data_IF_536592628833
#
_entry.id   IF_536592628833
#
_cell.length_a   1.000
_cell.length_b   1.000
_cell.length_c   1.000
_cell.angle_alpha   90.00
_cell.angle_beta   90.00
_cell.angle_gamma   90.00
#
_symmetry.space_group_name_H-M   'P 1'
#
loop_
_entity.id
_entity.type
_entity.pdbx_description
1 polymer ?
#
# COMPACT_ATOMS: atom_id res chain seq x y z
N UNK A 1 20.47 -11.37 16.36
CA UNK A 1 19.31 -10.48 16.79
C UNK A 1 20.06 -9.91 18.14
N UNK A 2 19.53 -8.73 18.06
CA UNK A 2 20.30 -7.91 19.95
C UNK A 2 18.60 -7.52 20.66
N UNK A 3 18.43 -7.59 21.24
CA UNK A 3 17.21 -7.52 22.42
C UNK A 3 17.47 -6.88 23.34
N UNK A 4 16.66 -5.62 23.65
CA UNK A 4 16.35 -4.58 25.51
C UNK A 4 15.70 -5.88 26.03
N UNK A 5 15.40 -6.53 27.04
CA UNK A 5 14.56 -6.61 27.33
C UNK A 5 14.67 -6.33 29.70
N UNK A 6 13.29 -6.16 29.86
CA UNK A 6 13.34 -6.24 31.04
C UNK A 6 13.00 -7.37 32.08
N UNK A 7 14.00 -7.65 32.64
CA UNK A 7 13.95 -9.32 33.13
C UNK A 7 13.48 -9.12 34.55
N UNK A 8 12.04 -10.22 34.69
CA UNK A 8 11.34 -9.90 35.88
C UNK A 8 11.38 -11.34 36.84
N UNK A 9 12.05 -10.90 38.14
CA UNK A 9 12.30 -12.43 38.98
C UNK A 9 11.20 -12.41 39.95
N UNK A 10 11.62 -13.99 40.40
CA UNK A 10 10.17 -14.08 41.78
C UNK A 10 9.72 -13.58 42.89
N UNK A 11 10.45 -12.68 43.39
CA UNK A 11 10.51 -11.23 44.19
C UNK A 11 10.19 -10.11 43.15
N UNK A 12 9.37 -10.02 42.41
CA UNK A 12 9.25 -8.90 41.47
C UNK A 12 10.13 -7.93 41.57
N UNK A 13 11.46 -8.19 42.03
CA UNK A 13 12.79 -7.25 41.37
C UNK A 13 12.58 -7.69 39.65
N UNK A 14 13.11 -6.31 39.14
CA UNK A 14 13.15 -6.16 37.36
C UNK A 14 14.38 -5.89 37.52
N UNK A 15 15.45 -6.21 35.94
CA UNK A 15 16.79 -6.04 35.87
C UNK A 15 16.73 -5.90 34.36
N UNK A 16 17.05 -4.93 33.91
CA UNK A 16 17.15 -4.78 32.27
C UNK A 16 18.59 -5.43 31.53
N UNK A 17 17.81 -6.45 30.94
CA UNK A 17 19.00 -7.52 30.26
C UNK A 17 19.32 -7.35 28.69
N UNK A 18 20.36 -7.43 27.92
CA UNK A 18 20.96 -7.43 26.67
C UNK A 18 20.60 -9.08 26.03
N UNK A 19 19.51 -9.06 25.71
CA UNK A 19 20.09 -10.54 24.53
C UNK A 19 20.30 -9.87 23.50
N UNK A 20 21.84 -10.99 23.30
CA UNK A 20 22.65 -11.11 22.06
C UNK A 20 22.25 -12.62 21.21
N UNK A 21 22.00 -12.52 20.31
CA UNK A 21 21.72 -14.22 19.76
C UNK A 21 21.53 -14.51 18.13
N UNK A 22 22.38 -15.91 17.88
CA UNK A 22 21.98 -15.56 16.42
C UNK A 22 20.09 -15.43 16.03
N UNK A 23 20.13 -15.62 15.08
CA UNK A 23 18.51 -15.75 14.43
C UNK A 23 18.18 -17.46 14.35
N UNK A 24 18.90 -18.70 14.50
CA UNK A 24 18.44 -19.43 14.32
C UNK A 24 18.50 -20.54 16.68
N UNK A 25 18.98 -18.88 16.98
CA UNK A 25 18.39 -19.40 18.43
C UNK A 25 16.85 -19.94 19.00
N UNK A 26 16.68 -20.75 19.76
CA UNK A 26 15.39 -20.83 20.08
C UNK A 26 14.66 -20.05 21.05
N UNK A 27 13.61 -20.36 21.47
CA UNK A 27 12.80 -19.47 22.78
C UNK A 27 13.84 -20.14 24.05
N UNK A 28 13.97 -21.54 23.76
CA UNK A 28 14.42 -22.09 25.08
C UNK A 28 15.79 -21.56 25.19
N UNK A 29 16.92 -21.65 23.88
CA UNK A 29 18.03 -21.65 24.03
C UNK A 29 18.32 -20.15 24.53
N UNK A 30 17.61 -19.27 24.84
CA UNK A 30 17.19 -17.84 25.19
C UNK A 30 17.29 -18.19 26.79
N UNK A 31 16.45 -18.68 26.68
CA UNK A 31 15.53 -18.83 28.27
C UNK A 31 16.87 -19.73 28.82
N UNK A 32 17.02 -20.38 28.67
CA UNK A 32 18.54 -21.23 29.31
C UNK A 32 19.15 -20.65 29.82
N UNK A 33 19.99 -19.47 28.43
CA UNK A 33 21.02 -18.70 28.85
C UNK A 33 20.99 -17.60 29.71
N UNK A 34 19.76 -17.19 29.98
CA UNK A 34 19.20 -16.80 31.05
C UNK A 34 19.62 -16.93 32.76
N UNK A 35 18.39 -17.75 32.33
CA UNK A 35 18.95 -18.93 33.94
C UNK A 35 20.55 -19.21 34.23
N UNK A 36 21.26 -19.30 33.10
CA UNK A 36 22.75 -19.93 33.59
C UNK A 36 23.61 -19.16 33.86
N UNK A 37 23.26 -17.63 33.07
CA UNK A 37 24.12 -16.32 33.07
C UNK A 37 23.31 -15.55 34.58
N UNK A 38 21.94 -15.47 35.12
CA UNK A 38 21.48 -14.85 36.28
C UNK A 38 22.34 -14.82 37.46
N UNK A 39 22.86 -13.99 38.06
CA UNK A 39 23.46 -14.27 39.49
C UNK A 39 22.93 -14.75 40.61
N UNK A 40 21.65 -14.04 40.35
CA UNK A 40 20.35 -14.66 41.25
C UNK A 40 19.71 -15.94 41.59
N UNK A 41 20.18 -16.77 40.23
CA UNK A 41 20.04 -18.02 40.47
C UNK A 41 18.39 -18.73 40.64
N UNK A 42 17.42 -18.02 40.67
CA UNK A 42 16.31 -18.43 40.98
C UNK A 42 15.72 -19.03 40.42
N UNK A 43 15.52 -19.42 39.35
CA UNK A 43 15.07 -20.74 38.42
C UNK A 43 16.18 -22.13 38.83
N UNK A 44 15.34 -23.17 39.53
CA UNK A 44 16.19 -24.40 39.20
C UNK A 44 15.97 -24.64 38.08
N UNK A 45 16.85 -25.19 36.97
CA UNK A 45 16.29 -26.10 35.82
C UNK A 45 17.86 -26.97 35.76
N UNK A 46 17.06 -28.33 35.38
CA UNK A 46 18.22 -29.24 35.16
C UNK A 46 18.25 -29.17 33.66
N UNK A 47 19.52 -29.90 32.95
CA UNK A 47 19.87 -30.17 31.56
C UNK A 47 18.55 -30.66 30.79
N UNK A 48 17.98 -31.26 31.50
CA UNK A 48 16.94 -32.49 30.43
C UNK A 48 15.75 -31.15 31.03
N UNK A 49 15.16 -30.26 31.88
CA UNK A 49 14.15 -29.31 31.71
C UNK A 49 14.21 -28.72 30.43
N UNK A 50 12.49 -28.45 30.14
CA UNK A 50 12.30 -27.49 28.97
C UNK A 50 12.30 -26.11 29.52
N UNK A 51 12.66 -25.15 29.11
CA UNK A 51 12.50 -23.96 29.78
C UNK A 51 11.84 -23.05 28.30
N UNK A 52 11.02 -21.82 28.72
CA UNK A 52 10.33 -21.06 28.39
C UNK A 52 10.61 -19.57 29.06
N UNK A 53 9.94 -18.34 27.75
CA UNK A 53 10.00 -17.33 28.40
C UNK A 53 8.08 -16.53 28.38
N UNK A 54 7.94 -16.04 29.41
CA UNK A 54 6.77 -15.29 29.68
C UNK A 54 7.09 -13.90 28.96
N UNK A 55 6.28 -13.73 27.93
CA UNK A 55 6.78 -12.00 27.77
C UNK A 55 5.47 -11.28 27.89
N UNK A 56 5.56 -9.90 28.25
CA UNK A 56 4.50 -8.89 27.87
C UNK A 56 5.27 -7.84 27.25
N UNK A 57 4.31 -6.63 26.23
CA UNK A 57 4.97 -5.63 26.03
C UNK A 57 5.03 -4.38 27.17
N UNK A 58 5.62 -3.63 26.84
CA UNK A 58 5.23 -2.27 27.46
C UNK A 58 4.15 -1.43 27.84
N UNK A 59 3.31 -1.78 26.83
CA UNK A 59 1.65 -1.08 26.94
C UNK A 59 0.86 -2.48 27.91
N UNK A 60 0.90 -3.65 27.89
CA UNK A 60 -0.33 -4.42 28.45
C UNK A 60 0.98 -5.63 29.65
N UNK A 61 0.04 -5.73 31.16
CA UNK A 61 0.61 -6.69 31.42
C UNK A 61 0.10 -8.30 31.02
N UNK A 62 -0.47 -8.38 30.17
CA UNK A 62 -0.90 -9.75 29.85
C UNK A 62 0.69 -10.39 29.44
N UNK A 63 0.83 -11.16 30.03
CA UNK A 63 1.80 -12.38 29.43
C UNK A 63 1.55 -13.47 28.86
N UNK A 64 2.62 -13.67 27.87
CA UNK A 64 2.44 -14.30 26.53
C UNK A 64 3.46 -15.27 26.65
N UNK A 65 3.17 -16.73 27.03
CA UNK A 65 4.33 -17.89 27.00
C UNK A 65 4.85 -18.11 25.67
N UNK A 66 5.98 -18.06 25.60
CA UNK A 66 6.63 -17.72 23.76
C UNK A 66 6.67 -20.18 23.99
N UNK A 67 6.72 -20.48 22.77
CA UNK A 67 7.03 -21.66 22.53
C UNK A 67 8.53 -21.94 22.41
N UNK A 68 8.70 -22.94 23.64
CA UNK A 68 10.16 -23.04 23.68
C UNK A 68 11.14 -23.58 22.33
N UNK A 69 10.47 -23.99 21.09
CA UNK A 69 10.73 -24.31 20.36
C UNK A 69 11.56 -23.44 18.90
N UNK A 70 10.31 -22.63 18.96
CA UNK A 70 10.05 -21.69 18.12
C UNK A 70 11.29 -20.58 18.21
N UNK A 71 12.25 -19.99 16.69
CA UNK A 71 13.15 -19.31 16.82
C UNK A 71 12.50 -17.71 17.28
N UNK A 72 13.90 -17.33 18.15
CA UNK A 72 13.48 -16.10 19.07
C UNK A 72 13.28 -14.84 18.19
N UNK A 73 13.71 -15.23 16.92
CA UNK A 73 13.76 -13.99 15.31
C UNK A 73 12.08 -13.67 15.25
N UNK A 74 11.07 -14.80 15.37
CA UNK A 74 10.31 -15.27 14.74
C UNK A 74 8.89 -15.31 15.70
N UNK A 75 9.44 -15.45 17.39
CA UNK A 75 8.68 -14.71 18.69
C UNK A 75 8.27 -13.61 18.94
N UNK A 76 6.85 -13.42 19.16
CA UNK A 76 5.84 -12.23 19.37
C UNK A 76 6.92 -11.89 20.94
N UNK A 77 8.51 -11.18 20.25
CA UNK A 77 9.21 -10.40 21.57
C UNK A 77 10.13 -9.06 21.05
N UNK A 78 9.85 -8.00 22.10
CA UNK A 78 10.01 -6.97 21.39
C UNK A 78 11.39 -6.27 22.24
N UNK A 79 11.99 -5.04 21.87
CA UNK A 79 12.52 -4.61 22.85
C UNK A 79 11.48 -3.51 23.56
N UNK A 80 12.30 -3.46 24.81
CA UNK A 80 11.25 -3.00 25.82
C UNK A 80 10.39 -3.79 26.39
N UNK A 81 10.14 -5.27 26.24
CA UNK A 81 9.37 -6.00 26.83
C UNK A 81 9.78 -6.58 27.74
N UNK A 82 9.02 -7.18 28.97
CA UNK A 82 9.29 -7.65 30.22
C UNK A 82 9.02 -8.98 29.92
N UNK A 83 9.73 -9.71 30.39
CA UNK A 83 10.11 -11.04 30.57
C UNK A 83 10.01 -11.67 31.49
N UNK A 84 9.95 -12.93 31.67
CA UNK A 84 10.25 -13.94 32.75
C UNK A 84 10.10 -15.63 32.41
N UNK A 85 11.35 -15.84 32.68
CA UNK A 85 11.76 -17.37 32.90
C UNK A 85 10.77 -18.66 33.16
N UNK A 86 10.19 -19.95 32.53
CA UNK A 86 9.08 -20.46 33.01
C UNK A 86 10.15 -22.04 33.49
N UNK A 87 10.45 -22.74 34.20
CA UNK A 87 10.36 -24.18 33.81
C UNK A 87 9.40 -24.90 33.98
N UNK A 88 9.17 -25.59 32.67
CA UNK A 88 7.78 -26.55 32.33
C UNK A 88 8.53 -28.21 32.71
N UNK A 89 9.40 -28.10 33.08
CA UNK A 89 9.67 -29.98 33.33
C UNK A 89 10.76 -30.17 32.32
N UNK A 90 10.62 -31.75 32.79
CA UNK A 90 11.97 -32.51 31.69
C UNK A 90 10.74 -33.44 30.77
N UNK A 91 9.59 -33.72 31.16
CA UNK A 91 8.30 -34.08 30.34
C UNK A 91 7.26 -33.27 29.98
N UNK A 92 7.97 -32.11 29.48
CA UNK A 92 6.80 -31.19 28.77
C UNK A 92 7.09 -31.69 27.08
N UNK A 93 5.82 -31.65 26.51
CA UNK A 93 5.11 -32.39 25.25
C UNK A 93 4.82 -30.83 24.60
N UNK A 94 5.78 -30.10 24.03
CA UNK A 94 5.06 -29.30 22.94
C UNK A 94 3.44 -29.65 22.25
N UNK A 95 2.37 -29.12 22.82
CA UNK A 95 1.16 -29.40 22.30
C UNK A 95 0.95 -28.45 20.61
N UNK A 96 1.18 -28.92 19.31
CA UNK A 96 1.26 -28.43 18.02
C UNK A 96 0.17 -27.30 17.57
N UNK A 97 0.09 -26.15 19.03
CA UNK A 97 -1.12 -24.88 18.55
C UNK A 97 -0.98 -23.88 19.20
N UNK A 98 -0.41 -22.88 18.51
CA UNK A 98 0.56 -22.03 18.84
C UNK A 98 -0.29 -21.64 20.45
N UNK A 99 1.05 -20.73 21.31
CA UNK A 99 1.15 -20.44 22.29
C UNK A 99 0.81 -18.86 22.62
N UNK A 100 -0.18 -19.09 22.40
CA UNK A 100 -1.48 -17.88 22.03
C UNK A 100 -2.66 -18.00 23.41
N UNK A 101 -3.16 -16.86 23.98
CA UNK A 101 -4.06 -17.26 25.00
C UNK A 101 -5.43 -17.50 24.74
N UNK A 102 -6.23 -18.88 25.97
CA UNK A 102 -6.99 -19.71 25.28
C UNK A 102 -7.94 -18.95 24.74
N UNK A 103 -8.33 -19.42 23.30
CA UNK A 103 -9.63 -18.59 22.22
C UNK A 103 -10.56 -19.77 22.92
N UNK A 104 -10.48 -20.84 23.37
CA UNK A 104 -11.81 -21.71 23.64
C UNK A 104 -11.03 -22.63 24.68
N UNK A 105 -11.81 -23.17 25.70
CA UNK A 105 -12.30 -24.05 26.54
C UNK A 105 -12.87 -25.57 26.21
N UNK A 106 -11.91 -26.40 26.26
CA UNK A 106 -12.75 -27.78 26.26
C UNK A 106 -13.12 -28.11 26.94
N UNK A 107 -14.03 -28.32 27.92
CA UNK A 107 -14.30 -29.25 29.05
C UNK A 107 -15.23 -30.52 28.87
N UNK A 108 -14.52 -31.83 29.32
CA UNK A 108 -15.29 -33.00 29.60
C UNK A 108 -16.18 -32.81 30.53
N UNK A 109 -17.43 -33.05 30.14
CA UNK A 109 -18.59 -33.05 31.12
C UNK A 109 -19.36 -34.48 31.32
N UNK A 110 -18.68 -35.17 30.67
CA UNK A 110 -19.46 -36.61 30.69
C UNK A 110 -18.07 -37.99 30.40
N UNK A 111 -19.00 -39.09 30.87
CA UNK A 111 -17.66 -39.79 30.69
C UNK A 111 -16.54 -40.02 31.80
N UNK A 112 -15.02 -41.03 30.95
CA UNK A 112 -14.18 -41.52 31.54
C UNK A 112 -13.03 -40.29 32.64
N UNK A 113 -13.12 -39.24 31.48
CA UNK A 113 -12.15 -38.05 31.65
C UNK A 113 -13.50 -37.24 32.33
N UNK A 114 -14.39 -37.33 33.05
CA UNK A 114 -14.95 -35.99 33.48
C UNK A 114 -14.47 -35.34 34.56
N UNK A 115 -14.96 -33.54 34.20
CA UNK A 115 -14.30 -32.60 34.91
C UNK A 115 -12.83 -31.90 34.40
N UNK A 116 -12.14 -32.89 33.44
CA UNK A 116 -11.14 -32.18 32.99
C UNK A 116 -11.21 -31.03 31.89
N UNK A 117 -10.54 -30.05 31.93
CA UNK A 117 -10.41 -28.84 30.93
C UNK A 117 -9.12 -28.58 30.04
N UNK A 118 -9.40 -28.41 29.26
CA UNK A 118 -8.32 -28.23 28.01
C UNK A 118 -8.83 -26.88 27.74
N UNK A 119 -7.62 -25.99 27.51
CA UNK A 119 -7.20 -24.61 27.17
C UNK A 119 -6.94 -24.70 25.33
N UNK A 120 -7.42 -24.11 24.94
CA UNK A 120 -7.60 -24.43 23.16
C UNK A 120 -7.00 -22.95 22.71
N UNK A 121 -5.91 -22.50 22.60
CA UNK A 121 -5.76 -21.08 21.56
C UNK A 121 -6.56 -21.27 19.61
N UNK A 122 -6.46 -19.89 19.25
CA UNK A 122 -6.67 -20.06 17.92
C UNK A 122 -5.52 -20.80 17.14
N UNK A 123 -6.06 -22.06 16.33
CA UNK A 123 -5.78 -23.10 15.66
C UNK A 123 -6.19 -24.16 15.09
N UNK A 124 -5.79 -25.32 15.12
CA UNK A 124 -6.23 -26.57 14.38
C UNK A 124 -5.10 -27.87 15.59
N UNK A 125 -6.72 -28.50 16.36
CA UNK A 125 -6.14 -29.74 17.24
C UNK A 125 -6.51 -30.89 16.69
N UNK A 126 -5.85 -31.91 17.14
CA UNK A 126 -6.29 -33.46 17.23
C UNK A 126 -6.92 -33.88 17.68
N UNK A 127 -8.01 -34.32 17.75
CA UNK A 127 -8.67 -35.64 18.94
C UNK A 127 -8.34 -36.98 18.76
N UNK A 128 -8.40 -37.54 19.76
CA UNK A 128 -8.28 -39.05 19.46
C UNK A 128 -7.77 -39.76 20.52
N UNK A 129 -7.74 -41.08 20.39
CA UNK A 129 -7.00 -41.73 21.79
C UNK A 129 -5.63 -42.16 22.22
N UNK A 130 -4.96 -41.80 20.73
CA UNK A 130 -3.26 -42.15 20.85
C UNK A 130 -2.75 -41.07 21.24
N UNK A 131 -1.58 -40.99 21.69
CA UNK A 131 -0.79 -39.79 22.78
C UNK A 131 0.01 -39.36 21.51
N UNK A 132 -0.57 -39.30 20.26
CA UNK A 132 -0.14 -38.22 19.24
C UNK A 132 -1.17 -37.53 19.06
N UNK A 133 -1.87 -37.68 19.42
CA UNK A 133 -3.24 -36.23 19.45
C UNK A 133 -2.53 -34.78 20.48
N UNK A 134 -3.13 -33.91 19.51
CA UNK A 134 -2.99 -32.53 20.45
C UNK A 134 -4.46 -32.98 21.77
N UNK A 135 -4.75 -33.89 21.73
CA UNK A 135 -5.82 -33.80 22.72
C UNK A 135 -5.84 -35.37 22.64
N UNK A 136 -5.59 -35.23 23.67
CA UNK A 136 -5.55 -37.10 24.16
C UNK A 136 -6.95 -37.55 25.14
N UNK A 137 -8.20 -38.38 24.37
CA UNK A 137 -9.26 -38.87 25.05
C UNK A 137 -8.93 -40.31 24.92
N UNK A 138 -8.83 -40.69 26.51
CA UNK A 138 -8.50 -42.55 26.68
C UNK A 138 -9.89 -42.95 27.29
N UNK A 139 -10.72 -42.98 25.81
CA UNK A 139 -11.29 -43.84 25.86
C UNK A 139 -11.48 -44.82 24.65
N UNK A 140 -11.89 -45.91 25.19
CA UNK A 140 -11.67 -47.24 24.09
C UNK A 140 -12.51 -46.83 22.84
N UNK A 141 -13.70 -46.55 22.65
CA UNK A 141 -14.54 -45.88 21.76
C UNK A 141 -14.21 -44.73 21.33
N UNK A 142 -13.32 -44.16 21.17
CA UNK A 142 -12.47 -43.07 20.69
C UNK A 142 -11.61 -43.63 19.55
N UNK A 143 -11.51 -43.21 18.93
CA UNK A 143 -10.11 -43.86 17.74
C UNK A 143 -9.46 -43.24 17.54
N UNK A 144 -8.38 -43.81 16.99
CA UNK A 144 -6.93 -42.95 17.37
C UNK A 144 -6.54 -42.32 17.40
N UNK A 145 -6.92 -41.74 15.54
CA UNK A 145 -7.42 -40.18 15.55
C UNK A 145 -9.11 -40.17 14.72
N UNK A 146 -10.09 -39.17 15.69
CA UNK A 146 -11.15 -39.12 15.78
C UNK A 146 -12.09 -38.17 15.06
N UNK A 147 -11.35 -36.76 15.54
CA UNK A 147 -11.96 -35.74 15.10
C UNK A 147 -10.84 -34.10 15.12
N UNK A 148 -11.11 -33.47 14.78
CA UNK A 148 -10.20 -32.41 14.58
C UNK A 148 -11.15 -31.01 14.70
N UNK A 149 -10.37 -30.34 15.64
CA UNK A 149 -11.08 -28.91 16.20
C UNK A 149 -10.61 -28.04 15.24
N UNK A 150 -10.95 -26.80 14.84
CA UNK A 150 -10.21 -25.77 14.57
C UNK A 150 -11.27 -24.44 15.06
N UNK A 151 -10.44 -23.93 15.71
CA UNK A 151 -10.85 -22.34 16.86
C UNK A 151 -10.41 -21.39 16.14
N UNK A 152 -11.04 -20.61 15.53
CA UNK A 152 -11.08 -19.59 14.32
C UNK A 152 -11.65 -18.25 15.57
N UNK A 153 -11.44 -16.71 14.90
CA UNK A 153 -11.75 -15.48 15.93
C UNK A 153 -13.02 -15.46 16.34
N UNK A 154 -14.16 -16.40 15.91
CA UNK A 154 -15.24 -16.25 16.65
C UNK A 154 -16.26 -17.75 16.79
N UNK A 155 -15.32 -18.31 16.56
CA UNK A 155 -16.22 -19.85 15.84
C UNK A 155 -15.58 -21.36 15.98
N UNK A 156 -15.96 -22.32 16.50
CA UNK A 156 -15.17 -23.38 16.54
C UNK A 156 -15.97 -24.25 15.56
N UNK A 157 -14.91 -24.82 15.01
CA UNK A 157 -15.95 -26.33 13.71
C UNK A 157 -14.98 -27.55 14.31
N UNK A 158 -15.58 -28.53 14.15
CA UNK A 158 -15.18 -29.60 14.26
C UNK A 158 -15.53 -30.85 12.90
N UNK A 159 -14.54 -31.62 12.63
CA UNK A 159 -14.86 -32.41 11.41
C UNK A 159 -14.15 -33.55 11.86
N UNK A 160 -15.21 -34.83 11.90
CA UNK A 160 -14.82 -36.21 11.57
C UNK A 160 -13.98 -36.68 10.58
N UNK A 161 -12.76 -37.24 11.29
CA UNK A 161 -11.72 -37.88 11.16
C UNK A 161 -11.66 -39.35 10.59
N UNK A 162 -13.16 -40.00 9.87
CA UNK A 162 -13.14 -41.11 9.21
C UNK A 162 -13.35 -41.46 10.81
N UNK A 163 -13.98 -41.58 11.49
CA UNK A 163 -13.91 -42.36 13.03
C UNK A 163 -14.94 -43.35 13.25
N UNK A 164 -14.62 -44.58 14.04
CA UNK A 164 -15.50 -45.68 13.88
C UNK A 164 -17.04 -45.34 14.45
N UNK A 165 -16.96 -44.46 15.52
CA UNK A 165 -18.24 -43.99 16.19
C UNK A 165 -18.73 -43.09 15.91
N UNK A 166 -17.89 -42.24 14.85
CA UNK A 166 -18.59 -40.11 14.57
C UNK A 166 -18.93 -39.60 15.63
N UNK A 167 -19.02 -38.86 15.23
CA UNK A 167 -19.38 -37.60 15.96
C UNK A 167 -21.11 -37.11 16.42
N UNK A 168 -21.27 -37.25 17.56
CA UNK A 168 -22.65 -37.57 17.74
C UNK A 168 -22.81 -36.08 18.75
N UNK A 169 -23.94 -35.93 18.16
CA UNK A 169 -24.94 -34.37 18.17
C UNK A 169 -26.48 -34.49 18.68
N UNK A 170 -26.90 -34.42 19.81
CA UNK A 170 -28.41 -34.31 19.78
C UNK A 170 -29.01 -36.08 19.60
N UNK A 171 -27.80 -37.02 19.53
CA UNK A 171 -28.12 -38.53 19.04
C UNK A 171 -28.42 -38.64 17.67
N UNK A 172 -27.55 -37.76 16.96
CA UNK A 172 -27.18 -37.98 15.66
C UNK A 172 -25.73 -38.05 15.37
N UNK A 173 -25.64 -38.71 14.22
CA UNK A 173 -24.04 -39.04 13.81
C UNK A 173 -23.91 -37.48 12.66
N UNK A 174 -22.81 -36.78 12.87
CA UNK A 174 -22.55 -35.37 12.16
C UNK A 174 -20.94 -36.20 11.40
N UNK A 175 -20.64 -35.03 10.23
CA UNK A 175 -19.77 -35.28 9.56
C UNK A 175 -18.78 -33.80 10.08
N UNK A 176 -19.29 -32.83 10.19
CA UNK A 176 -18.75 -32.06 10.54
C UNK A 176 -20.12 -30.72 11.41
N UNK A 177 -19.31 -30.54 12.44
CA UNK A 177 -19.93 -29.55 13.53
C UNK A 177 -19.44 -28.05 13.58
N UNK A 178 -20.31 -27.22 13.38
CA UNK A 178 -19.83 -26.19 13.75
C UNK A 178 -20.53 -25.47 15.20
N UNK A 179 -19.66 -25.85 16.24
CA UNK A 179 -19.85 -25.78 17.28
C UNK A 179 -20.25 -24.54 18.25
N UNK A 180 -22.05 -24.57 18.98
CA UNK A 180 -22.39 -23.07 19.11
C UNK A 180 -22.26 -23.45 20.73
N UNK A 181 -21.73 -22.24 21.46
CA UNK A 181 -21.50 -22.44 22.76
C UNK A 181 -22.24 -22.77 24.05
N UNK A 182 -21.70 -23.43 24.42
CA UNK A 182 -22.77 -24.89 25.55
C UNK A 182 -23.86 -26.42 24.67
N UNK A 183 -23.25 -25.95 23.06
CA UNK A 183 -23.58 -27.11 22.74
C UNK A 183 -22.70 -28.64 23.76
N UNK A 184 -23.11 -29.62 23.59
CA UNK A 184 -22.86 -30.66 24.25
C UNK A 184 -22.77 -31.95 22.66
N UNK A 185 -21.64 -32.46 22.25
CA UNK A 185 -21.32 -33.75 21.57
C UNK A 185 -20.52 -34.61 22.14
N UNK A 186 -20.78 -35.39 21.35
CA UNK A 186 -20.53 -36.93 22.40
C UNK A 186 -19.17 -37.64 21.24
N UNK A 187 -18.05 -37.90 21.56
CA UNK A 187 -16.77 -38.82 21.02
C UNK A 187 -16.50 -40.16 21.67
N UNK A 188 -17.34 -41.44 21.46
CA UNK A 188 -17.23 -42.19 22.02
C UNK A 188 -18.41 -42.07 22.78
N UNK A 189 -17.73 -42.83 24.27
CA UNK A 189 -18.62 -42.22 25.85
C UNK A 189 -18.30 -40.97 26.30
N UNK A 190 -17.62 -39.57 25.20
CA UNK A 190 -17.13 -38.95 26.31
C UNK A 190 -17.90 -37.78 26.09
N UNK A 191 -18.65 -36.97 26.65
CA UNK A 191 -19.29 -36.10 26.64
C UNK A 191 -18.61 -34.82 26.84
N UNK A 192 -18.54 -33.75 25.59
CA UNK A 192 -17.78 -32.41 25.41
C UNK A 192 -18.50 -31.31 25.30
N UNK A 193 -18.29 -29.83 26.18
CA UNK A 193 -19.18 -29.00 26.10
C UNK A 193 -17.21 -27.79 25.51
N UNK A 194 -17.78 -27.13 24.56
CA UNK A 194 -16.75 -26.52 24.30
C UNK A 194 -17.00 -24.86 24.25
N UNK A 195 -16.30 -23.64 25.16
CA UNK A 195 -16.73 -22.61 25.25
C UNK A 195 -15.86 -21.76 25.02
N UNK A 196 -16.39 -20.64 23.93
CA UNK A 196 -15.49 -19.44 23.67
C UNK A 196 -15.26 -18.50 25.39
N UNK A 197 -13.79 -18.48 25.44
CA UNK A 197 -13.60 -17.13 26.38
C UNK A 197 -14.38 -15.88 25.92
N UNK A 198 -15.09 -15.37 27.09
CA UNK A 198 -15.59 -14.21 26.38
C UNK A 198 -15.21 -12.88 26.39
N UNK A 199 -14.04 -12.62 26.70
CA UNK A 199 -12.94 -11.76 26.52
C UNK A 199 -12.25 -11.64 24.69
N UNK A 200 -12.33 -11.85 24.30
CA UNK A 200 -12.19 -11.25 23.41
C UNK A 200 -13.08 -10.42 22.51
N UNK A 201 -13.96 -9.06 22.61
CA UNK A 201 -13.88 -8.25 22.21
C UNK A 201 -12.91 -7.95 20.96
N UNK A 202 -12.98 -7.65 20.01
CA UNK A 202 -12.32 -7.20 18.58
C UNK A 202 -11.17 -6.39 19.72
N UNK A 203 -10.23 -6.09 20.15
CA UNK A 203 -9.16 -5.03 20.57
C UNK A 203 -8.46 -4.96 19.44
N UNK A 204 -9.04 -3.37 19.56
CA UNK A 204 -8.41 -2.60 18.27
C UNK A 204 -6.75 -3.03 18.54
N UNK A 205 -6.59 -4.27 17.64
CA UNK A 205 -5.28 -4.71 17.80
C UNK A 205 -3.95 -3.11 17.67
N UNK A 206 -3.58 -2.26 18.48
CA UNK A 206 -2.49 -1.38 18.79
C UNK A 206 -1.81 -2.06 17.27
N UNK A 207 -1.27 -1.46 16.17
CA UNK A 207 -0.36 -2.43 15.56
C UNK A 207 0.68 -2.35 15.96
N UNK A 208 1.59 -3.54 15.45
CA UNK A 208 3.37 -3.79 15.75
C UNK A 208 3.80 -3.39 17.04
N UNK A 209 3.44 -2.06 17.80
CA UNK A 209 4.30 -2.62 19.17
C UNK A 209 3.58 -3.60 20.07
N UNK A 210 2.60 -4.30 20.13
CA UNK A 210 2.48 -4.52 20.89
C UNK A 210 2.96 -6.66 21.21
N UNK A 211 3.05 -6.96 19.79
CA UNK A 211 3.52 -8.40 19.30
C UNK A 211 5.35 -8.20 19.56
N UNK A 212 5.74 -7.50 18.88
CA UNK A 212 7.62 -7.98 18.77
C UNK A 212 7.71 -8.76 17.28
N UNK A 213 8.62 -9.20 17.25
CA UNK A 213 9.29 -10.24 16.16
C UNK A 213 8.71 -10.48 14.98
N UNK A 214 8.68 -11.26 14.19
CA UNK A 214 8.45 -11.22 12.78
C UNK A 214 7.14 -11.26 12.72
N UNK A 215 6.76 -9.95 11.85
CA UNK A 215 5.30 -9.70 11.55
C UNK A 215 5.33 -10.74 10.30
N UNK A 216 4.21 -11.82 9.83
CA UNK A 216 3.68 -11.94 8.43
C UNK A 216 2.85 -10.91 7.68
N UNK A 217 3.50 -10.26 6.96
CA UNK A 217 2.97 -9.66 6.39
C UNK A 217 2.88 -9.83 4.95
N UNK A 218 1.59 -9.78 4.06
CA UNK A 218 1.18 -9.70 2.99
C UNK A 218 1.20 -8.06 2.51
N UNK A 219 2.02 -8.30 0.81
CA UNK A 219 2.12 -7.11 0.25
C UNK A 219 1.21 -6.71 -0.08
N UNK A 220 0.26 -5.68 -0.26
CA UNK A 220 -1.16 -4.71 -0.96
C UNK A 220 -0.56 -4.75 -2.42
N UNK A 221 -1.41 -5.38 -3.33
CA UNK A 221 -0.75 -4.65 -4.60
C UNK A 221 -1.40 -3.63 -4.67
N UNK A 222 -0.43 -2.21 -5.15
CA UNK A 222 -0.52 -1.01 -5.58
C UNK A 222 -0.31 -0.18 -6.80
N UNK A 223 -1.87 0.26 -7.86
CA UNK A 223 -1.35 0.85 -8.21
C UNK A 223 -0.73 2.16 -8.46
N UNK A 224 0.52 2.11 -8.74
CA UNK A 224 0.94 3.57 -8.85
C UNK A 224 0.67 4.70 -9.72
N UNK A 225 0.31 5.93 -9.19
CA UNK A 225 -0.31 7.07 -10.29
C UNK A 225 1.09 7.64 -10.31
N UNK A 226 1.12 7.83 -11.59
CA UNK A 226 2.43 8.54 -12.63
C UNK A 226 2.08 9.45 -13.11
N UNK A 227 2.59 10.76 -12.67
CA UNK A 227 2.35 11.76 -13.74
C UNK A 227 3.34 11.34 -14.45
N UNK A 228 3.19 11.52 -15.96
CA UNK A 228 4.34 10.98 -17.20
C UNK A 228 4.42 13.04 -17.42
N UNK A 229 3.75 14.08 -17.65
CA UNK A 229 3.39 15.32 -17.87
C UNK A 229 2.86 15.12 -19.60
N UNK A 230 2.56 16.50 -20.13
CA UNK A 230 2.38 16.54 -21.54
C UNK A 230 2.95 17.79 -21.91
N UNK A 231 3.39 17.94 -23.36
CA UNK A 231 4.14 18.43 -23.98
C UNK A 231 2.77 18.99 -25.11
N UNK A 232 2.91 20.28 -24.98
CA UNK A 232 1.77 21.55 -25.50
C UNK A 232 2.08 22.00 -26.04
N UNK A 233 1.28 22.75 -27.39
CA UNK A 233 1.68 23.14 -28.31
C UNK A 233 1.54 24.89 -28.24
N UNK A 234 2.71 25.68 -28.61
CA UNK A 234 2.62 26.88 -28.31
C UNK A 234 1.69 27.52 -29.18
N UNK A 235 0.75 28.82 -28.62
CA UNK A 235 0.58 29.37 -29.09
C UNK A 235 0.64 29.96 -30.21
N UNK A 236 -0.33 30.01 -31.42
CA UNK A 236 -0.12 30.72 -33.36
C UNK A 236 0.35 31.95 -32.65
N UNK A 237 1.67 33.01 -32.59
CA UNK A 237 1.87 34.34 -32.63
C UNK A 237 1.37 34.83 -34.06
N UNK A 238 0.52 35.88 -34.27
CA UNK A 238 0.65 36.87 -35.40
C UNK A 238 1.89 37.22 -35.87
N UNK A 239 1.60 36.96 -37.53
CA UNK A 239 3.26 37.30 -38.06
C UNK A 239 2.99 38.81 -38.97
N UNK A 240 4.14 39.45 -38.75
CA UNK A 240 4.80 40.71 -39.54
C UNK A 240 3.68 40.27 -40.98
N UNK A 241 3.05 41.39 -41.43
CA UNK A 241 2.50 41.06 -42.51
C UNK A 241 3.43 41.20 -43.96
N UNK A 242 3.69 40.82 -45.00
CA UNK A 242 5.13 40.93 -45.77
C UNK A 242 4.37 42.04 -46.20
N UNK A 243 5.35 42.89 -46.78
CA UNK A 243 5.08 44.28 -47.29
C UNK A 243 5.03 43.88 -49.09
N UNK A 244 4.20 43.96 -49.48
CA UNK A 244 3.96 43.90 -50.62
C UNK A 244 4.24 45.10 -51.37
N UNK A 245 5.20 45.33 -51.83
CA UNK A 245 5.82 46.48 -52.82
C UNK A 245 4.56 46.88 -53.99
N UNK A 246 4.07 47.96 -53.93
CA UNK A 246 3.04 48.45 -55.27
C UNK A 246 3.77 47.99 -56.65
N UNK A 247 3.12 47.34 -57.47
CA UNK A 247 3.55 47.16 -58.68
C UNK A 247 3.84 48.21 -59.84
N UNK A 248 4.66 49.25 -59.43
CA UNK A 248 4.73 50.62 -60.65
C UNK A 248 4.47 50.27 -62.19
N UNK A 249 4.95 48.64 -62.93
CA UNK A 249 5.18 48.47 -63.88
C UNK A 249 3.52 48.30 -64.31
N UNK A 250 2.52 47.27 -63.54
CA UNK A 250 1.40 47.61 -64.05
C UNK A 250 0.58 48.75 -64.09
N UNK A 251 0.88 50.20 -63.54
CA UNK A 251 0.63 51.29 -63.87
C UNK A 251 1.13 51.78 -65.23
N UNK A 252 2.20 51.56 -65.58
CA UNK A 252 3.05 52.57 -66.56
C UNK A 252 2.66 51.36 -68.00
N UNK A 253 2.47 50.40 -67.83
CA UNK A 253 1.76 49.09 -69.15
C UNK A 253 0.52 49.57 -69.90
N UNK A 254 -0.62 49.59 -68.94
CA UNK A 254 -1.78 50.23 -69.71
C UNK A 254 -2.00 51.29 -70.51
N UNK A 255 -0.71 52.83 -69.68
CA UNK A 255 -0.43 53.93 -70.34
C UNK A 255 0.18 53.99 -72.11
N UNK A 256 1.13 52.58 -71.82
CA UNK A 256 1.88 52.24 -73.34
C UNK A 256 0.91 51.75 -74.25
N UNK A 257 0.01 50.33 -73.16
CA UNK A 257 -1.05 50.10 -74.52
C UNK A 257 -2.30 50.90 -74.94
N UNK A 258 -2.78 51.70 -74.26
CA UNK A 258 -3.72 52.49 -74.73
C UNK A 258 -3.35 53.72 -75.70
N UNK A 259 -2.28 54.57 -75.13
CA UNK A 259 -1.72 55.00 -76.53
C UNK A 259 -0.97 54.37 -77.81
N UNK A 260 -0.56 53.01 -77.50
CA UNK A 260 -0.37 52.56 -78.86
C UNK A 260 -1.65 52.39 -79.55
N UNK A 261 -2.60 51.19 -78.58
CA UNK A 261 -4.24 51.13 -78.94
C UNK A 261 -4.63 52.53 -79.75
N UNK A 262 -4.30 53.66 -79.05
CA UNK A 262 -5.53 55.10 -79.71
C UNK A 262 -4.75 55.44 -81.14
N UNK A 263 -2.98 55.09 -81.35
CA UNK A 263 -3.21 55.40 -82.62
C UNK A 263 -2.85 54.21 -83.89
N UNK A 264 -3.61 53.40 -83.40
CA UNK A 264 -3.68 51.94 -84.48
C UNK A 264 -5.12 52.28 -84.93
N UNK A 265 -6.27 52.32 -83.81
CA UNK A 265 -7.21 52.18 -83.96
C UNK A 265 -8.04 53.64 -84.25
N UNK A 266 -7.87 54.94 -84.04
CA UNK A 266 -8.24 56.15 -83.73
C UNK A 266 -9.47 56.02 -82.91
N UNK A 267 -10.14 55.00 -82.28
CA UNK A 267 -11.20 55.08 -80.89
C UNK A 267 -10.26 55.85 -79.65
N UNK A 268 -11.17 56.84 -79.60
CA UNK A 268 -11.38 57.42 -78.45
C UNK A 268 -11.00 56.78 -77.21
N UNK A 269 -12.38 55.72 -77.53
CA UNK A 269 -12.57 54.54 -76.22
C UNK A 269 -11.51 54.27 -75.67
N UNK A 270 -10.40 53.66 -76.32
CA UNK A 270 -8.94 52.88 -75.84
C UNK A 270 -8.18 54.04 -74.68
N UNK A 271 -8.58 55.01 -74.74
CA UNK A 271 -7.87 56.05 -73.69
C UNK A 271 -8.49 55.86 -72.40
N UNK A 272 -10.12 55.10 -72.08
CA UNK A 272 -10.71 55.43 -71.10
C UNK A 272 -9.82 54.29 -69.82
N UNK A 273 -9.11 52.94 -70.36
CA UNK A 273 -8.19 51.95 -70.20
C UNK A 273 -7.36 52.65 -69.10
N UNK A 274 -6.34 54.00 -69.58
CA UNK A 274 -5.75 54.67 -68.70
C UNK A 274 -6.44 55.18 -67.58
N UNK A 275 -7.56 55.61 -67.52
CA UNK A 275 -8.13 56.10 -66.31
C UNK A 275 -9.04 54.96 -65.31
N UNK A 276 -9.07 53.64 -65.75
CA UNK A 276 -9.80 52.94 -65.42
C UNK A 276 -8.52 51.44 -64.68
N UNK A 277 -7.89 51.80 -64.82
CA UNK A 277 -6.59 50.77 -64.40
C UNK A 277 -5.98 51.33 -63.00
N UNK A 278 -5.31 52.90 -62.96
CA UNK A 278 -5.45 53.26 -61.55
C UNK A 278 -6.49 53.08 -60.82
N UNK A 279 -7.51 53.30 -60.79
CA UNK A 279 -8.38 54.00 -60.15
C UNK A 279 -8.74 52.47 -59.68
N UNK A 280 -8.87 50.96 -60.44
CA UNK A 280 -9.04 49.63 -60.15
C UNK A 280 -7.91 49.25 -58.82
N UNK A 281 -6.54 49.52 -59.63
CA UNK A 281 -5.33 49.85 -58.47
C UNK A 281 -5.70 49.75 -56.85
N UNK A 282 -5.68 51.50 -56.88
CA UNK A 282 -6.20 51.69 -55.72
C UNK A 282 -7.46 51.69 -54.92
N UNK A 283 -8.19 50.85 -55.66
CA UNK A 283 -9.55 50.12 -55.16
C UNK A 283 -8.85 49.09 -54.50
N UNK A 284 -7.97 48.03 -55.13
CA UNK A 284 -7.28 47.15 -54.37
C UNK A 284 -5.99 47.03 -53.52
N UNK A 285 -5.70 48.53 -53.86
CA UNK A 285 -5.07 48.43 -52.71
C UNK A 285 -5.57 49.07 -51.26
N UNK A 286 -6.61 49.38 -51.50
CA UNK A 286 -7.22 49.88 -50.37
C UNK A 286 -7.64 48.70 -49.57
N UNK A 287 -8.41 48.11 -50.40
CA UNK A 287 -9.22 46.82 -49.98
C UNK A 287 -8.05 46.12 -49.28
N UNK A 288 -6.77 45.78 -49.91
CA UNK A 288 -5.78 45.04 -50.15
C UNK A 288 -5.49 44.99 -48.03
N UNK A 289 -5.15 46.64 -47.97
CA UNK A 289 -4.76 47.10 -46.43
C UNK A 289 -5.76 47.06 -45.43
N UNK A 290 -6.52 47.26 -45.89
CA UNK A 290 -7.99 47.11 -45.20
C UNK A 290 -8.19 45.33 -44.83
N UNK A 291 -7.65 44.40 -45.58
CA UNK A 291 -7.63 42.83 -45.15
C UNK A 291 -6.17 42.57 -44.56
N UNK A 292 -5.46 42.79 -44.96
CA UNK A 292 -4.24 43.28 -44.03
C UNK A 292 -4.13 43.43 -42.36
N UNK A 293 -4.90 44.87 -42.25
CA UNK A 293 -4.96 44.81 -40.80
C UNK A 293 -6.09 43.99 -39.88
N UNK A 294 -6.93 43.51 -40.70
CA UNK A 294 -8.48 42.81 -40.48
C UNK A 294 -7.76 41.02 -40.10
N UNK A 295 -6.43 40.45 -41.04
CA UNK A 295 -5.75 39.09 -40.93
C UNK A 295 -5.23 39.28 -40.09
N UNK A 296 -4.24 40.26 -39.29
CA UNK A 296 -3.46 40.90 -38.27
C UNK A 296 -4.44 40.60 -36.86
N UNK A 297 -5.51 41.38 -37.00
CA UNK A 297 -6.88 41.58 -35.68
C UNK A 297 -7.47 40.20 -35.52
N UNK A 298 -7.41 39.59 -36.54
CA UNK A 298 -8.28 38.02 -36.34
C UNK A 298 -7.13 37.05 -36.03
N UNK A 299 -5.55 36.88 -36.45
CA UNK A 299 -4.84 36.61 -35.77
C UNK A 299 -4.40 36.48 -34.87
N UNK A 300 -4.43 37.65 -33.84
CA UNK A 300 -4.42 38.32 -32.33
C UNK A 300 -5.28 38.08 -31.89
N UNK A 301 -6.61 37.88 -32.19
CA UNK A 301 -8.07 37.49 -31.56
C UNK A 301 -7.85 35.75 -31.05
N UNK A 302 -7.50 35.28 -32.10
CA UNK A 302 -6.97 33.89 -32.09
C UNK A 302 -5.95 33.43 -30.89
N UNK A 303 -4.93 33.91 -30.71
CA UNK A 303 -3.77 34.17 -29.65
C UNK A 303 -3.90 34.15 -28.79
N UNK A 304 -5.20 35.66 -28.30
CA UNK A 304 -5.39 35.56 -27.34
C UNK A 304 -5.92 34.48 -26.29
N UNK A 305 -7.24 34.03 -26.74
CA UNK A 305 -7.94 32.79 -27.14
C UNK A 305 -6.98 31.33 -26.48
N UNK A 306 -6.24 31.33 -26.94
CA UNK A 306 -5.28 29.85 -27.64
C UNK A 306 -4.32 30.11 -25.96
N UNK A 307 -3.69 31.76 -25.47
CA UNK A 307 -3.04 31.48 -24.47
C UNK A 307 -3.63 31.65 -23.36
N UNK A 308 -4.90 32.43 -23.15
CA UNK A 308 -5.61 31.89 -22.10
C UNK A 308 -6.20 30.39 -22.19
N UNK A 309 -6.60 29.72 -23.14
CA UNK A 309 -6.41 28.58 -22.79
C UNK A 309 -5.37 27.42 -22.36
N UNK A 310 -4.50 27.59 -23.21
CA UNK A 310 -3.07 27.08 -22.13
C UNK A 310 -2.93 27.44 -20.90
N UNK A 311 -2.86 28.88 -20.60
CA UNK A 311 -2.74 29.22 -19.44
C UNK A 311 -3.80 28.43 -18.08
N UNK A 312 -4.92 28.47 -18.24
CA UNK A 312 -6.03 28.24 -18.18
C UNK A 312 -5.28 26.22 -17.26
N UNK A 313 -5.13 25.47 -18.65
CA UNK A 313 -4.26 24.30 -18.47
C UNK A 313 -3.53 24.12 -17.75
N UNK A 314 -2.52 24.67 -17.71
CA UNK A 314 -1.10 24.55 -16.98
C UNK A 314 -1.58 25.14 -15.57
N UNK A 315 -2.44 26.32 -15.26
CA UNK A 315 -3.17 26.44 -13.61
C UNK A 315 -4.05 25.02 -13.37
N UNK A 316 -4.57 24.43 -14.13
CA UNK A 316 -5.27 23.42 -13.50
C UNK A 316 -4.38 22.13 -13.18
N UNK A 317 -3.55 22.08 -14.46
CA UNK A 317 -2.44 21.01 -14.07
C UNK A 317 -1.65 20.82 -12.83
N UNK A 318 -0.95 21.99 -12.57
CA UNK A 318 -0.06 22.52 -11.66
C UNK A 318 -0.34 21.26 -10.27
N UNK A 319 -1.78 21.79 -9.58
CA UNK A 319 -2.16 21.21 -8.49
C UNK A 319 -2.05 19.60 -8.66
N UNK A 320 -2.47 19.23 -9.55
CA UNK A 320 -2.86 17.55 -9.90
C UNK A 320 -1.26 16.93 -9.96
N UNK A 321 -0.61 17.91 -10.74
CA UNK A 321 1.34 17.10 -10.58
C UNK A 321 1.65 17.02 -9.48
N UNK A 322 1.72 18.11 -9.03
CA UNK A 322 1.83 18.26 -7.29
C UNK A 322 1.33 17.06 -6.51
N UNK A 323 0.80 16.95 -6.32
CA UNK A 323 -0.77 15.86 -5.78
C UNK A 323 0.46 14.73 -5.92
N UNK A 324 0.05 14.28 -7.29
CA UNK A 324 0.70 13.03 -7.99
C UNK A 324 1.93 12.78 -7.37
N UNK A 325 2.80 13.59 -7.88
CA UNK A 325 4.29 13.85 -7.47
C UNK A 325 4.77 13.54 -5.85
N UNK A 326 4.00 14.29 -5.17
CA UNK A 326 3.45 13.69 -3.47
C UNK A 326 3.23 12.19 -3.41
N UNK A 327 2.41 11.88 -4.04
CA UNK A 327 1.79 10.40 -3.92
C UNK A 327 2.74 9.42 -4.48
N UNK A 328 3.67 9.82 -5.35
CA UNK A 328 4.26 8.84 -6.08
C UNK A 328 6.01 8.99 -4.54
N UNK A 329 6.24 9.91 -3.86
CA UNK A 329 7.30 9.77 -2.84
C UNK A 329 6.50 10.28 -1.38
N UNK A 330 5.93 9.68 -1.12
CA UNK A 330 5.04 10.24 0.04
C UNK A 330 6.05 11.18 1.33
N UNK A 331 5.26 11.75 2.25
CA UNK A 331 5.56 12.39 2.93
C UNK A 331 6.63 11.21 4.42
N UNK A 332 7.14 11.24 5.16
CA UNK A 332 7.87 10.60 6.01
C UNK A 332 7.26 9.99 7.28
N UNK A 333 6.04 11.65 7.72
CA UNK A 333 5.19 11.29 8.45
C UNK A 333 3.85 10.20 8.09
N UNK A 334 3.39 10.08 6.86
CA UNK A 334 2.55 9.32 6.17
C UNK A 334 2.93 8.04 6.14
N UNK A 335 4.50 7.91 6.04
CA UNK A 335 5.13 6.37 5.71
C UNK A 335 5.16 5.82 7.07
N UNK A 336 5.41 6.83 7.92
CA UNK A 336 5.98 6.18 9.55
C UNK A 336 4.71 5.87 10.32
N UNK A 337 3.37 6.88 9.91
CA UNK A 337 1.67 6.72 10.48
C UNK A 337 1.65 4.88 9.55
N UNK A 338 1.42 4.71 8.17
CA UNK A 338 1.59 3.08 7.54
C UNK A 338 2.47 2.46 8.06
N UNK A 339 4.15 2.71 8.30
CA UNK A 339 4.75 1.71 9.18
C UNK A 339 3.85 0.94 10.00
N UNK A 340 3.92 1.96 11.15
CA UNK A 340 2.90 1.90 12.78
C UNK A 340 1.57 0.98 12.61
N UNK A 341 0.98 1.29 11.60
CA UNK A 341 -0.35 0.75 11.20
C UNK A 341 -0.52 -0.67 10.36
N UNK A 342 0.62 -0.88 9.97
CA UNK A 342 0.71 -2.09 9.29
C UNK A 342 0.21 -1.77 7.91
N UNK A 343 0.16 -0.23 7.57
CA UNK A 343 -0.83 0.29 6.45
C UNK A 343 -0.32 -0.59 4.84
N UNK A 344 -1.06 -0.57 3.74
CA UNK A 344 -1.01 -1.05 2.53
C UNK A 344 0.03 -0.31 1.61
N UNK A 345 0.67 0.89 2.21
CA UNK A 345 2.10 1.36 2.08
C UNK A 345 3.59 0.49 2.14
N UNK A 346 3.10 -0.58 3.12
CA UNK A 346 4.44 -1.12 3.08
C UNK A 346 4.97 -2.23 2.49
N UNK A 347 6.17 -1.65 1.83
CA UNK A 347 6.84 -2.86 0.65
C UNK A 347 6.24 -2.96 -0.61
N UNK A 348 5.51 -1.53 -0.74
CA UNK A 348 4.65 -1.69 -2.22
C UNK A 348 6.12 -1.32 -3.66
N UNK A 349 6.73 -1.08 -3.46
CA UNK A 349 7.89 -0.64 -4.44
C UNK A 349 8.89 -1.99 -4.77
N UNK A 350 8.71 -2.12 -6.00
CA UNK A 350 9.65 -3.24 -6.47
C UNK A 350 10.35 -2.51 -7.86
N UNK A 351 11.80 -3.47 -7.90
CA UNK A 351 12.76 -3.33 -9.08
C UNK A 351 11.57 -3.00 -10.13
N UNK A 352 10.79 -3.50 -10.95
CA UNK A 352 10.20 -2.87 -11.91
C UNK A 352 9.59 -1.69 -12.27
N UNK A 353 9.60 -0.99 -10.78
CA UNK A 353 8.52 0.58 -10.75
C UNK A 353 9.81 1.52 -10.95
N UNK A 354 9.33 2.26 -12.12
CA UNK A 354 10.01 3.32 -12.67
C UNK A 354 10.34 4.33 -11.46
N UNK A 355 10.28 4.28 -9.74
CA UNK A 355 10.40 5.29 -9.10
C UNK A 355 11.20 4.15 -7.67
N UNK A 356 11.82 2.87 -8.39
CA UNK A 356 12.69 1.85 -7.28
C UNK A 356 13.46 2.56 -6.50
N UNK A 357 13.73 2.63 -5.35
CA UNK A 357 14.64 3.62 -4.28
C UNK A 357 14.60 4.26 -4.60
N UNK A 358 14.40 5.30 -5.15
CA UNK A 358 13.51 6.95 -4.76
C UNK A 358 13.44 6.75 -3.62
N UNK A 359 14.22 8.18 -2.87
CA UNK A 359 13.92 8.55 -1.98
C UNK A 359 13.57 10.36 -1.44
N UNK A 360 12.38 10.56 -1.05
CA UNK A 360 12.39 11.89 -0.56
C UNK A 360 13.08 12.53 0.53
N UNK A 361 13.91 13.37 0.08
CA UNK A 361 14.79 14.51 0.61
C UNK A 361 14.16 15.41 1.43
N UNK A 362 12.99 16.46 0.81
CA UNK A 362 13.28 17.35 1.35
C UNK A 362 11.83 18.05 -0.26
N UNK A 363 11.35 19.22 0.32
CA UNK A 363 10.42 20.10 -0.85
C UNK A 363 11.31 21.03 -1.25
N UNK A 364 11.29 20.98 -2.69
CA UNK A 364 12.22 22.00 -3.38
C UNK A 364 11.21 22.72 -4.97
N UNK A 365 11.57 23.74 -5.24
CA UNK A 365 11.34 23.78 -6.57
C UNK A 365 11.64 22.88 -7.83
N UNK A 366 10.88 22.15 -8.47
CA UNK A 366 10.92 21.20 -9.36
C UNK A 366 10.82 21.80 -11.06
N UNK A 367 11.82 21.61 -11.43
CA UNK A 367 10.47 21.72 -12.70
C UNK A 367 9.44 20.81 -13.76
N UNK A 368 8.29 21.53 -14.29
CA UNK A 368 7.36 20.84 -14.88
C UNK A 368 7.36 19.60 -15.19
N UNK A 369 6.70 18.33 -15.30
CA UNK A 369 7.14 17.41 -16.41
C UNK A 369 6.01 17.74 -17.36
N UNK A 370 5.25 18.51 -17.06
CA UNK A 370 4.13 19.00 -18.57
C UNK A 370 5.14 20.38 -19.06
N UNK A 371 5.54 20.49 -20.25
CA UNK A 371 6.11 21.41 -21.23
C UNK A 371 5.56 21.64 -22.23
N UNK A 372 5.59 22.90 -22.63
CA UNK A 372 5.49 24.01 -23.86
C UNK A 372 6.83 23.68 -25.09
N UNK A 373 6.03 22.88 -25.90
CA UNK A 373 6.95 22.75 -27.12
C UNK A 373 6.83 24.18 -28.20
N UNK A 374 8.53 24.91 -27.64
CA UNK A 374 8.55 25.96 -28.24
C UNK A 374 8.94 25.69 -30.44
N UNK A 375 7.78 26.60 -30.55
CA UNK A 375 7.76 26.52 -32.57
C UNK A 375 8.87 27.94 -32.83
N UNK A 376 9.59 27.12 -33.84
CA UNK A 376 10.20 28.19 -34.73
C UNK A 376 9.49 29.24 -35.62
N UNK A 377 9.38 31.18 -34.67
CA UNK A 377 8.38 31.93 -35.46
C UNK A 377 9.24 32.93 -35.45
N UNK A 378 10.34 33.03 -36.78
CA UNK A 378 10.82 34.64 -36.71
C UNK A 378 10.52 35.36 -37.58
N UNK A 379 9.44 35.48 -37.99
CA UNK A 379 8.39 36.73 -38.60
C UNK A 379 7.63 36.71 -36.97
N UNK A 380 7.23 36.32 -35.90
CA UNK A 380 6.37 37.06 -35.25
C UNK A 380 6.89 38.30 -34.75
N UNK A 381 5.00 38.70 -34.48
CA UNK A 381 5.13 40.09 -34.07
C UNK A 381 6.14 40.31 -32.42
N UNK A 382 6.96 41.21 -32.32
CA UNK A 382 7.90 40.72 -30.80
C UNK A 382 7.03 41.32 -29.53
N UNK A 383 6.02 41.83 -29.68
CA UNK A 383 4.76 41.91 -28.61
C UNK A 383 4.39 40.70 -27.72
N UNK A 384 3.92 39.64 -28.69
CA UNK A 384 3.49 38.25 -28.53
C UNK A 384 4.19 37.41 -28.69
N UNK A 385 5.88 37.15 -28.99
CA UNK A 385 7.23 37.06 -28.31
C UNK A 385 7.53 36.93 -26.84
N UNK A 386 7.66 38.06 -26.61
CA UNK A 386 7.78 38.90 -24.98
C UNK A 386 6.99 37.97 -23.87
N UNK A 387 5.53 38.53 -24.69
CA UNK A 387 4.83 37.61 -23.31
C UNK A 387 4.78 35.82 -23.75
N UNK A 388 5.05 34.67 -24.74
CA UNK A 388 5.14 34.26 -23.99
C UNK A 388 6.25 33.34 -23.56
N UNK A 389 7.50 34.20 -23.37
CA UNK A 389 8.52 34.10 -23.07
C UNK A 389 8.61 34.55 -21.35
N UNK A 390 7.73 35.41 -21.05
CA UNK A 390 7.09 35.70 -19.68
C UNK A 390 7.00 34.29 -18.73
#
# INVERSE_FOLDING_TARGET
MRLKLTLQRRDARTTDVVVTSDTTATVQDVARRIVETDPAREVLATPADVLTLTVAPPTSNDHVMLDPSMLISDAPVGSGFLATVVNLGPDYVATRGGGGPAAAVLHIVGGPLTGREIPLPKGHFTIGRVAGSDIVIEDPLVSKRHARIEVGAGSIELVDLNSANGIVVDGGLVPRLRVIPGQRFVLGDTEIVVQLVPDFAPVEQDPVLERGGALLFNRSPRVEPRYVGEELEEPRMPKEPASRIFPWPMLVAPIILGVAMYSITGNARSLFIIFMTPMMLFGNFISQKTQIGQRVKKEGEVFERTFEELEETLYRERPREREVRNAEVPPVANVFEEAMRLGGMLWTRRPEHWNFLAVRLGTCEAPSRTSVKRADNPDALPEYVERVDL
#
